data_IF_026166918755
#
_entry.id   IF_026166918755
#
_cell.length_a   1.000
_cell.length_b   1.000
_cell.length_c   1.000
_cell.angle_alpha   90.00
_cell.angle_beta   90.00
_cell.angle_gamma   90.00
#
_symmetry.space_group_name_H-M   'P 1'
#
loop_
_entity.id
_entity.type
_entity.pdbx_description
1 polymer ?
#
# COMPACT_ATOMS: atom_id res chain seq x y z
N UNK A 1 4.98 20.84 -9.78
CA UNK A 1 5.00 19.80 -9.80
C UNK A 1 4.33 19.38 -8.18
N UNK A 2 3.50 19.01 -8.16
CA UNK A 2 2.71 18.42 -7.24
C UNK A 2 3.25 17.07 -7.11
N UNK A 3 4.04 16.31 -5.48
CA UNK A 3 4.14 15.76 -4.46
C UNK A 3 3.17 15.11 -4.45
N UNK A 4 3.34 13.63 -5.11
CA UNK A 4 2.48 12.65 -4.25
C UNK A 4 2.81 12.07 -3.50
N UNK A 5 1.95 12.74 -2.01
CA UNK A 5 1.59 12.27 -1.05
C UNK A 5 1.65 10.43 -0.51
N UNK A 6 0.70 10.16 -1.15
CA UNK A 6 -0.24 9.06 -1.18
C UNK A 6 -0.43 8.27 -2.38
N UNK A 7 -0.33 6.80 -2.12
CA UNK A 7 -0.83 6.19 -3.59
C UNK A 7 -1.35 4.66 -2.87
N UNK A 8 -2.96 4.68 -3.39
CA UNK A 8 -3.37 3.51 -3.37
C UNK A 8 -3.13 2.56 -4.72
N UNK A 9 -2.55 1.58 -4.24
CA UNK A 9 -2.19 0.05 -5.09
C UNK A 9 -3.26 -0.73 -5.60
N UNK A 10 -3.69 -0.87 -6.51
CA UNK A 10 -4.63 -2.22 -6.63
C UNK A 10 -3.89 -3.00 -7.26
N UNK A 11 -3.58 -4.23 -7.06
CA UNK A 11 -3.16 -5.79 -7.57
C UNK A 11 -3.97 -6.97 -8.30
N UNK A 12 -3.95 -6.73 -9.34
CA UNK A 12 -4.02 -7.74 -10.23
C UNK A 12 -3.34 -8.81 -10.54
N UNK A 13 -3.67 -10.10 -11.75
CA UNK A 13 -2.21 -10.87 -12.00
C UNK A 13 -1.12 -10.17 -13.18
N UNK A 14 -2.14 -8.71 -13.90
CA UNK A 14 -1.10 -8.21 -14.93
C UNK A 14 -1.61 -7.23 -14.83
N UNK A 15 -1.75 -6.60 -14.12
CA UNK A 15 -2.49 -5.15 -14.30
C UNK A 15 -2.49 -4.43 -13.08
N UNK A 16 -2.43 -3.25 -12.89
CA UNK A 16 -2.10 -2.67 -11.56
C UNK A 16 -3.01 -1.35 -11.58
N UNK A 17 -3.67 -1.03 -10.86
CA UNK A 17 -4.25 0.92 -10.89
C UNK A 17 -3.76 1.42 -9.48
N UNK A 18 -3.20 2.48 -10.27
CA UNK A 18 -2.76 3.47 -9.16
C UNK A 18 -3.11 4.43 -9.51
N UNK A 19 -3.52 5.09 -8.00
CA UNK A 19 -4.36 6.35 -7.34
C UNK A 19 -3.71 6.79 -6.82
N UNK A 20 -3.01 8.28 -6.99
CA UNK A 20 -2.56 8.69 -6.27
C UNK A 20 -2.87 10.46 -6.07
N UNK A 21 -2.53 10.60 -4.44
CA UNK A 21 -3.05 12.05 -4.13
C UNK A 21 -2.04 13.16 -3.83
N UNK A 22 -2.09 14.35 -3.73
CA UNK A 22 -0.56 15.00 -2.87
C UNK A 22 -1.39 14.95 -1.52
N UNK A 23 -0.79 15.83 -0.60
CA UNK A 23 -0.85 16.00 0.55
C UNK A 23 -1.65 16.90 1.06
N UNK A 24 -2.71 17.71 0.01
CA UNK A 24 -4.06 18.32 0.04
C UNK A 24 -5.21 17.29 -0.07
N UNK A 25 -4.64 15.66 -0.78
CA UNK A 25 -5.89 14.38 -0.71
C UNK A 25 -6.21 15.08 -2.11
N UNK A 26 -5.59 15.83 -3.33
CA UNK A 26 -5.95 16.28 -4.43
C UNK A 26 -5.43 15.11 -5.49
N UNK A 27 -6.37 14.24 -6.33
CA UNK A 27 -5.61 13.83 -6.96
C UNK A 27 -4.40 14.10 -8.38
N UNK A 28 -3.58 13.67 -8.10
CA UNK A 28 -2.34 13.85 -8.92
C UNK A 28 -2.04 13.08 -10.28
N UNK A 29 -2.58 11.76 -9.45
CA UNK A 29 -2.10 10.35 -10.73
C UNK A 29 -2.93 9.48 -10.40
N UNK A 30 -3.66 8.97 -11.60
CA UNK A 30 -4.81 7.77 -11.70
C UNK A 30 -4.44 6.95 -13.08
N UNK A 31 -3.86 6.01 -13.24
CA UNK A 31 -3.66 5.25 -13.98
C UNK A 31 -3.16 3.52 -14.04
N UNK A 32 -3.85 2.99 -15.10
CA UNK A 32 -3.45 1.31 -15.38
C UNK A 32 -1.45 1.01 -15.50
N UNK A 33 -0.94 0.30 -14.92
CA UNK A 33 0.27 -0.08 -15.52
C UNK A 33 0.23 -1.06 -15.69
N UNK A 34 1.24 -2.12 -16.44
CA UNK A 34 1.62 -3.19 -16.62
C UNK A 34 2.85 -3.66 -15.44
N UNK A 35 2.69 -4.95 -15.08
CA UNK A 35 3.79 -5.58 -14.08
C UNK A 35 5.39 -4.86 -14.80
N UNK A 36 5.74 -5.17 -15.49
CA UNK A 36 6.69 -4.49 -15.86
C UNK A 36 7.14 -2.95 -15.60
N UNK A 37 6.23 -1.96 -15.34
CA UNK A 37 5.87 -0.75 -15.90
C UNK A 37 5.93 -0.41 -13.96
N UNK A 38 5.91 -0.74 -13.35
CA UNK A 38 5.66 -0.82 -11.82
C UNK A 38 6.67 -0.27 -11.17
N UNK A 39 8.03 -0.92 -10.76
CA UNK A 39 8.88 -0.34 -10.69
C UNK A 39 9.76 0.61 -11.32
N UNK A 40 9.60 0.89 -12.23
CA UNK A 40 10.14 1.93 -13.57
C UNK A 40 9.23 3.31 -12.68
N UNK A 41 8.08 3.20 -12.47
CA UNK A 41 7.63 3.98 -12.33
C UNK A 41 7.55 4.66 -10.68
N UNK A 42 7.29 3.32 -9.73
CA UNK A 42 7.78 4.54 -8.33
C UNK A 42 9.50 4.35 -8.19
N UNK A 43 10.25 4.11 -9.07
CA UNK A 43 11.67 4.70 -9.06
C UNK A 43 12.02 6.06 -9.28
N UNK A 44 10.68 6.65 -10.02
CA UNK A 44 10.82 8.30 -10.07
C UNK A 44 10.42 8.95 -9.52
N UNK A 45 9.44 8.36 -8.28
CA UNK A 45 8.81 9.10 -7.51
C UNK A 45 9.71 9.33 -6.28
N UNK A 46 9.24 10.32 -5.21
CA UNK A 46 9.86 10.52 -4.28
C UNK A 46 9.56 9.70 -3.05
N UNK A 47 9.71 9.42 -2.24
CA UNK A 47 9.21 8.57 -0.88
C UNK A 47 7.96 8.77 -0.48
N UNK A 48 6.74 8.40 -0.65
CA UNK A 48 5.29 8.33 -0.71
C UNK A 48 5.22 6.97 0.22
N UNK A 49 3.45 7.45 1.05
CA UNK A 49 3.12 6.44 1.66
C UNK A 49 2.23 5.60 0.52
N UNK A 50 2.21 4.31 0.18
CA UNK A 50 1.52 3.19 0.07
C UNK A 50 1.02 2.23 -0.11
N UNK A 51 -0.62 2.44 0.23
CA UNK A 51 -1.30 1.20 0.91
C UNK A 51 -1.69 0.49 -0.43
N UNK A 52 -1.44 -0.67 -0.34
CA UNK A 52 -1.63 -2.26 -0.81
C UNK A 52 -2.69 -2.95 -0.41
N UNK A 53 -3.55 -3.37 -1.22
CA UNK A 53 -4.65 -4.33 -0.74
C UNK A 53 -3.55 -5.59 -1.10
N UNK A 54 -3.92 -6.69 0.55
CA UNK A 54 -3.66 -7.79 0.78
C UNK A 54 -3.97 -9.07 -0.23
N UNK A 55 -3.41 -9.64 -1.67
CA UNK A 55 -4.04 -10.26 -1.78
C UNK A 55 -2.60 -11.22 -2.43
N UNK A 56 -2.36 -12.32 -2.92
CA UNK A 56 -1.43 -13.64 -2.86
C UNK A 56 0.15 -13.31 -3.41
N UNK A 57 -0.13 -11.93 -4.08
CA UNK A 57 1.33 -11.19 -4.63
C UNK A 57 1.40 -9.83 -3.99
N UNK A 58 0.76 -9.29 -3.07
CA UNK A 58 1.13 -7.97 -2.52
C UNK A 58 2.41 -7.50 -1.65
N UNK A 59 2.51 -9.49 -0.87
CA UNK A 59 4.00 -9.61 -0.44
C UNK A 59 5.08 -9.11 -1.49
N UNK A 60 5.37 -9.54 -2.15
CA UNK A 60 6.40 -9.22 -3.14
C UNK A 60 6.56 -8.18 -3.35
N UNK A 61 5.00 -7.24 -3.93
CA UNK A 61 5.39 -6.24 -4.58
C UNK A 61 5.56 -5.10 -2.98
N UNK A 62 5.22 -5.51 -2.00
CA UNK A 62 5.31 -4.81 -0.86
C UNK A 62 7.05 -4.77 -0.59
N UNK A 63 7.90 -5.90 -0.98
CA UNK A 63 9.27 -5.46 -0.55
C UNK A 63 9.98 -4.89 -2.05
N UNK A 64 9.57 -4.93 -2.93
CA UNK A 64 10.11 -4.19 -3.83
C UNK A 64 10.24 -2.70 -4.19
N UNK A 65 8.72 -2.58 -3.41
CA UNK A 65 8.34 -0.65 -3.14
C UNK A 65 9.40 -0.65 -1.52
N UNK A 66 9.39 -1.39 -0.89
CA UNK A 66 10.35 -0.82 0.24
C UNK A 66 11.36 -0.44 0.01
N UNK A 67 12.19 -1.19 -0.79
CA UNK A 67 13.34 -1.55 -1.13
C UNK A 67 14.02 -0.38 -2.06
N UNK A 68 12.83 0.65 -2.57
CA UNK A 68 13.00 1.70 -3.13
C UNK A 68 12.75 3.12 -2.30
N UNK A 69 12.68 2.82 -0.98
CA UNK A 69 12.33 3.67 -0.16
C UNK A 69 11.02 3.69 0.18
N UNK A 70 10.03 3.64 -0.46
CA UNK A 70 8.71 4.20 -0.22
C UNK A 70 8.03 3.43 1.64
N UNK A 71 7.12 3.98 2.20
CA UNK A 71 6.07 3.66 3.32
C UNK A 71 5.15 2.44 2.73
N UNK A 72 5.25 1.63 2.69
CA UNK A 72 4.16 0.50 2.02
C UNK A 72 3.44 0.15 3.28
N UNK A 73 1.89 -0.12 3.17
CA UNK A 73 1.10 -0.31 4.21
C UNK A 73 -0.03 -1.24 3.55
N UNK A 74 0.22 -2.66 4.02
CA UNK A 74 -0.44 -3.94 3.11
C UNK A 74 -2.36 -3.58 3.98
N UNK A 75 -3.21 -3.72 3.53
CA UNK A 75 -3.89 -3.82 4.01
C UNK A 75 -5.55 -4.56 3.20
N UNK A 76 -6.08 -5.38 4.32
CA UNK A 76 -7.18 -6.47 4.02
C UNK A 76 -8.30 -5.79 3.44
N UNK A 77 -8.84 -6.08 2.19
CA UNK A 77 -9.96 -6.11 1.29
C UNK A 77 -11.20 -4.99 2.19
N UNK A 78 -11.39 -5.91 3.37
CA UNK A 78 -12.78 -5.61 4.71
C UNK A 78 -12.34 -3.92 5.05
N UNK A 79 -11.08 -3.38 4.82
CA UNK A 79 -10.71 -2.19 5.63
C UNK A 79 -10.74 -1.18 4.32
N UNK A 80 -10.63 -1.41 3.16
CA UNK A 80 -10.93 -0.59 1.78
C UNK A 80 -12.31 -0.85 1.38
N UNK A 81 -13.36 -1.71 1.72
CA UNK A 81 -14.48 -1.94 1.18
C UNK A 81 -15.17 -0.95 1.56
N UNK A 82 -15.56 0.20 3.05
CA UNK A 82 -16.08 1.17 3.37
C UNK A 82 -16.28 2.48 2.57
N UNK A 83 -14.91 2.35 1.94
CA UNK A 83 -14.32 3.44 1.01
C UNK A 83 -14.59 3.13 -0.56
N UNK A 84 -14.99 2.26 -0.67
CA UNK A 84 -15.24 2.09 -2.38
C UNK A 84 -16.90 3.13 -2.90
N UNK A 85 -16.69 3.65 -3.66
CA UNK A 85 -17.50 4.40 -3.81
C UNK A 85 -18.69 3.20 -4.88
N UNK A 86 -19.80 3.94 -5.14
CA UNK A 86 -21.19 2.77 -6.15
C UNK A 86 -20.34 2.83 -7.05
N UNK A 87 -20.08 1.28 -7.78
CA UNK A 87 -20.05 1.02 -8.96
C UNK A 87 -18.43 -0.38 -8.86
N UNK A 88 -18.45 -1.66 -9.58
CA UNK A 88 -16.79 -1.78 -9.30
C UNK A 88 -16.45 -1.67 -10.03
N UNK A 89 -15.26 -0.86 -10.23
CA UNK A 89 -14.11 -1.01 -10.96
C UNK A 89 -12.89 -0.85 -9.95
N UNK A 90 -11.64 -1.26 -10.62
CA UNK A 90 -10.42 -1.52 -10.01
C UNK A 90 -10.03 -0.22 -9.49
N UNK A 91 -9.96 1.14 -10.54
CA UNK A 91 -10.04 2.10 -10.30
C UNK A 91 -10.81 2.87 -9.05
N UNK A 92 -11.87 2.26 -8.80
CA UNK A 92 -12.06 2.94 -7.68
C UNK A 92 -11.65 2.36 -6.10
N UNK A 93 -11.50 0.97 -6.79
CA UNK A 93 -10.81 0.04 -5.76
C UNK A 93 -9.63 0.72 -5.18
N UNK A 94 -8.63 1.04 -5.88
CA UNK A 94 -7.23 2.12 -5.78
C UNK A 94 -7.21 3.21 -5.61
N UNK A 95 -8.61 3.85 -5.55
CA UNK A 95 -9.12 5.12 -4.66
C UNK A 95 -9.37 4.95 -2.89
N UNK A 96 -9.67 3.59 -3.14
CA UNK A 96 -10.98 3.44 -1.97
C UNK A 96 -9.16 2.85 -1.27
N UNK A 97 -8.52 2.19 -1.49
CA UNK A 97 -7.33 2.10 -0.94
C UNK A 97 -6.17 2.94 -0.37
N UNK A 98 -6.24 4.21 -1.63
CA UNK A 98 -5.85 5.17 -1.01
C UNK A 98 -6.31 5.95 -0.21
N UNK A 99 -7.65 6.39 0.06
CA UNK A 99 -8.52 6.96 0.98
C UNK A 99 -7.97 6.50 2.90
N UNK A 100 -8.60 4.67 2.26
CA UNK A 100 -8.41 4.32 3.45
C UNK A 100 -6.86 4.12 4.39
N UNK A 101 -5.57 3.86 3.37
CA UNK A 101 -4.34 4.07 4.06
C UNK A 101 -3.99 5.49 4.61
N UNK A 102 -5.21 6.36 3.60
CA UNK A 102 -4.43 7.98 4.17
C UNK A 102 -5.30 8.18 5.93
N UNK A 103 -6.75 7.57 5.76
CA UNK A 103 -7.44 7.95 6.69
C UNK A 103 -6.56 7.09 8.72
N UNK A 104 -6.34 5.72 7.83
CA UNK A 104 -5.98 4.88 8.69
C UNK A 104 -4.09 5.64 9.16
N UNK A 105 -3.49 6.22 8.42
CA UNK A 105 -1.97 6.33 8.92
C UNK A 105 -2.13 7.63 9.35
N UNK A 106 -2.76 8.39 8.85
CA UNK A 106 -2.40 10.14 8.45
C UNK A 106 -3.51 10.62 10.02
N UNK A 107 -4.44 9.72 10.03
CA UNK A 107 -5.46 9.74 11.83
C UNK A 107 -4.62 9.11 12.68
N UNK A 108 -3.64 8.35 12.29
CA UNK A 108 -2.96 7.81 13.82
C UNK A 108 -2.10 8.82 14.36
N UNK A 109 -2.15 10.05 14.10
CA UNK A 109 -1.22 11.40 14.85
C UNK A 109 -2.57 11.62 15.99
N UNK A 110 -3.83 11.04 15.89
CA UNK A 110 -5.08 11.25 16.94
C UNK A 110 -5.71 10.26 16.72
N UNK A 111 -5.29 9.38 18.02
CA UNK A 111 -6.17 8.52 19.15
C UNK A 111 -7.47 7.66 18.16
N UNK A 112 -7.11 6.76 17.10
CA UNK A 112 -8.55 5.81 17.41
C UNK A 112 -7.95 4.94 17.65
N UNK A 113 -9.57 3.90 18.86
CA UNK A 113 -8.51 2.86 19.24
C UNK A 113 -8.92 1.56 18.12
N UNK A 114 -7.67 0.91 17.72
CA UNK A 114 -7.69 0.04 16.75
C UNK A 114 -8.07 -1.05 17.83
N UNK A 115 -8.81 -1.70 16.97
CA UNK A 115 -9.40 -3.13 17.48
C UNK A 115 -8.05 -4.35 17.59
N UNK A 116 -8.64 -4.90 18.63
CA UNK A 116 -7.22 -5.38 19.33
C UNK A 116 -5.77 -6.03 18.67
N UNK A 117 -4.52 -5.28 18.46
CA UNK A 117 -3.62 -5.69 18.87
C UNK A 117 -2.85 -7.23 17.33
N UNK A 118 -4.17 -8.02 17.02
CA UNK A 118 -3.64 -9.10 16.12
C UNK A 118 -2.92 -8.41 14.54
N UNK A 119 -3.74 -7.45 14.49
CA UNK A 119 -3.66 -7.19 12.87
C UNK A 119 -2.10 -6.32 12.40
N UNK A 120 -1.63 -5.57 13.07
CA UNK A 120 -0.29 -4.83 12.65
C UNK A 120 0.82 -6.14 13.12
N UNK A 121 0.77 -6.94 14.20
CA UNK A 121 1.69 -7.68 14.57
C UNK A 121 1.76 -8.82 13.65
N UNK A 122 0.66 -9.50 12.66
CA UNK A 122 0.81 -10.07 11.61
C UNK A 122 1.47 -9.85 10.21
N UNK A 123 0.94 -8.69 9.92
CA UNK A 123 1.47 -8.03 9.10
C UNK A 123 3.16 -7.17 9.56
N UNK A 124 3.56 -6.81 10.44
CA UNK A 124 4.67 -6.08 10.81
C UNK A 124 6.00 -7.88 11.12
N UNK A 125 5.53 -8.77 11.40
CA UNK A 125 5.78 -10.12 12.16
C UNK A 125 6.06 -10.80 10.90
N UNK A 126 5.14 -10.83 9.93
CA UNK A 126 5.60 -11.79 8.39
C UNK A 126 6.66 -11.31 7.63
N UNK A 127 6.41 -10.09 7.79
CA UNK A 127 7.69 -9.08 7.26
C UNK A 127 9.49 -9.24 7.75
N UNK A 128 9.29 -9.07 9.11
CA UNK A 128 10.60 -8.77 9.67
C UNK A 128 10.98 -10.50 10.13
N UNK A 129 10.34 -11.50 10.84
CA UNK A 129 10.84 -12.38 11.32
C UNK A 129 11.27 -13.18 10.46
N UNK A 130 11.26 -13.61 8.59
CA UNK A 130 12.19 -14.29 7.99
C UNK A 130 13.68 -13.84 7.69
N UNK A 131 13.79 -12.33 8.28
CA UNK A 131 14.83 -11.35 7.58
C UNK A 131 16.01 -11.85 8.95
N UNK A 132 15.29 -12.04 10.46
CA UNK A 132 16.39 -12.41 11.23
C UNK A 132 16.85 -13.95 11.65
N UNK A 133 16.21 -14.37 10.99
CA UNK A 133 16.68 -16.22 11.34
C UNK A 133 17.51 -17.25 10.16
N UNK A 134 17.87 -16.28 9.25
CA UNK A 134 19.30 -16.99 8.25
C UNK A 134 20.31 -16.77 9.00
N UNK A 135 20.85 -17.01 10.38
CA UNK A 135 22.28 -16.96 10.89
C UNK A 135 22.48 -17.44 12.13
N UNK A 136 21.83 -18.51 12.69
CA UNK A 136 22.77 -19.66 13.03
C UNK A 136 21.87 -20.79 13.61
N UNK A 137 22.63 -21.30 12.88
CA UNK A 137 23.12 -23.03 12.95
C UNK A 137 23.77 -23.80 12.09
N UNK A 138 25.00 -23.29 12.57
CA UNK A 138 26.45 -23.67 12.00
C UNK A 138 27.16 -24.10 13.03
N UNK A 139 26.93 -25.00 13.48
CA UNK A 139 28.03 -25.54 14.89
C UNK A 139 27.21 -27.05 14.86
#
# INVERSE_FOLDING_TARGET
MEKIATIGLDIAKSVFQVHGVDAAGEVVVRKRLSRARVIPFFAKLPRCLVGIEACSNSHHWARELIALGHDVRLMPAQYAKPYVKRGKNDAADAEAICEAVSALWLKKTRKVPLQPRKFLDFCWYQVNFLENNISISGG
#
